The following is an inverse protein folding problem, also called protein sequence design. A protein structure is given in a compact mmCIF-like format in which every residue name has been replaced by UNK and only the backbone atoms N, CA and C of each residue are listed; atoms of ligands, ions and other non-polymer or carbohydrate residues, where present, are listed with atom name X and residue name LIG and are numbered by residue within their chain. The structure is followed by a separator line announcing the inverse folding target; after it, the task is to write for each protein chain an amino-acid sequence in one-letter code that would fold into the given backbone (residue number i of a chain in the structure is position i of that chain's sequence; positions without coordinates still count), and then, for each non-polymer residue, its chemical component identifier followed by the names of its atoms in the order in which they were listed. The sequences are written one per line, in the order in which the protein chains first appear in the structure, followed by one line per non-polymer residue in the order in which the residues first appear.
data_IF_908023885955
#
_entry.id   IF_908023885955
#
_cell.length_a   1.000
_cell.length_b   1.000
_cell.length_c   1.000
_cell.angle_alpha   90.00
_cell.angle_beta   90.00
_cell.angle_gamma   90.00
#
_symmetry.space_group_name_H-M   'P 1'
#
loop_
_entity.id
_entity.type
_entity.pdbx_description
1 polymer ?
#
# COMPACT_ATOMS: atom_id res chain seq x y z
N UNK A 1 61.13 3.92 -26.42
CA UNK A 1 60.65 4.29 -25.26
C UNK A 1 58.95 4.79 -25.71
N UNK A 2 58.65 5.55 -26.53
CA UNK A 2 56.85 5.94 -26.94
C UNK A 2 56.56 4.19 -27.36
N UNK A 3 56.85 3.29 -28.32
CA UNK A 3 56.42 2.01 -28.90
C UNK A 3 56.12 1.18 -27.87
N UNK A 4 56.69 1.46 -26.35
CA UNK A 4 56.34 0.56 -25.13
C UNK A 4 54.89 1.53 -24.62
N UNK A 5 54.40 2.75 -25.02
CA UNK A 5 54.06 2.82 -24.17
C UNK A 5 52.59 2.75 -24.92
N UNK A 6 52.97 2.73 -26.10
CA UNK A 6 52.02 2.59 -27.39
C UNK A 6 51.25 1.24 -27.04
N UNK A 7 51.91 0.10 -26.79
CA UNK A 7 51.44 -1.05 -26.44
C UNK A 7 50.89 -1.44 -25.09
N UNK A 8 51.11 -0.62 -23.97
CA UNK A 8 51.04 -0.81 -22.92
C UNK A 8 49.32 -0.21 -22.99
N UNK A 9 48.99 1.15 -23.46
CA UNK A 9 47.58 1.29 -23.95
C UNK A 9 46.38 0.13 -24.68
N UNK A 10 47.43 -0.28 -25.88
CA UNK A 10 46.76 -1.48 -26.36
C UNK A 10 46.38 -2.62 -25.14
N UNK A 11 47.29 -2.70 -24.11
CA UNK A 11 46.96 -4.26 -22.93
C UNK A 11 45.65 -3.59 -22.29
N UNK A 12 45.89 -2.34 -22.01
CA UNK A 12 44.90 -1.37 -20.69
C UNK A 12 43.74 -1.41 -21.90
N UNK A 13 43.42 -1.00 -22.97
CA UNK A 13 41.86 -1.04 -24.00
C UNK A 13 41.56 -2.49 -24.06
N UNK A 14 42.34 -3.47 -24.14
CA UNK A 14 42.23 -4.95 -24.26
C UNK A 14 41.25 -5.50 -22.25
N UNK A 15 41.76 -5.02 -21.69
CA UNK A 15 41.87 -5.45 -20.12
C UNK A 15 40.32 -4.56 -19.82
N UNK A 16 39.98 -3.34 -20.11
CA UNK A 16 38.91 -2.56 -19.69
C UNK A 16 37.69 -3.52 -20.83
N UNK A 17 37.72 -3.76 -21.95
CA UNK A 17 36.92 -4.38 -22.57
C UNK A 17 36.51 -5.52 -22.01
N UNK A 18 37.38 -6.76 -21.70
CA UNK A 18 37.17 -8.08 -20.99
C UNK A 18 36.23 -7.74 -19.64
N UNK A 19 36.96 -6.49 -18.69
CA UNK A 19 36.43 -6.48 -17.76
C UNK A 19 34.67 -5.63 -17.74
N UNK A 20 34.27 -5.46 -18.31
CA UNK A 20 32.94 -4.69 -19.41
C UNK A 20 32.05 -5.62 -19.90
N UNK A 21 33.23 -7.04 -20.58
CA UNK A 21 31.42 -7.38 -21.01
C UNK A 21 31.68 -8.87 -19.97
N UNK A 22 32.90 -8.85 -19.16
CA UNK A 22 32.40 -10.09 -17.77
C UNK A 22 31.64 -9.19 -17.00
N UNK A 23 31.55 -8.05 -16.29
CA UNK A 23 30.55 -7.21 -15.79
C UNK A 23 29.07 -7.48 -16.27
N UNK A 24 28.87 -6.90 -17.46
CA UNK A 24 27.76 -7.11 -18.41
C UNK A 24 26.66 -8.58 -18.06
N UNK A 25 27.63 -9.75 -18.40
CA UNK A 25 27.33 -11.28 -18.33
C UNK A 25 26.87 -11.00 -16.62
N UNK A 26 27.68 -10.57 -15.48
CA UNK A 26 27.31 -11.35 -14.22
C UNK A 26 26.12 -10.11 -13.27
N UNK A 27 25.72 -9.25 -14.25
CA UNK A 27 24.83 -8.85 -14.27
C UNK A 27 23.44 -9.08 -14.51
N UNK A 28 23.10 -9.49 -15.78
CA UNK A 28 22.45 -10.12 -16.55
C UNK A 28 22.15 -11.49 -15.45
N UNK A 29 23.02 -12.20 -15.17
CA UNK A 29 22.96 -13.79 -14.72
C UNK A 29 22.07 -13.47 -13.40
N UNK A 30 22.87 -12.04 -12.79
CA UNK A 30 21.93 -11.83 -11.03
C UNK A 30 20.71 -11.09 -11.42
N UNK A 31 20.41 -10.67 -12.65
CA UNK A 31 19.13 -10.21 -12.84
C UNK A 31 17.79 -11.32 -12.86
N UNK A 32 18.65 -12.48 -13.84
CA UNK A 32 17.63 -13.42 -13.37
C UNK A 32 17.32 -14.19 -12.48
N UNK A 33 18.70 -14.26 -11.84
CA UNK A 33 18.18 -15.29 -10.68
C UNK A 33 17.10 -14.30 -9.49
N UNK A 34 17.85 -12.94 -9.48
CA UNK A 34 16.51 -12.64 -8.01
C UNK A 34 15.12 -11.85 -9.40
N UNK A 35 15.43 -12.51 -10.41
CA UNK A 35 13.66 -12.43 -10.85
C UNK A 35 13.17 -14.11 -10.30
N UNK A 36 13.68 -14.81 -10.49
CA UNK A 36 13.39 -16.49 -9.89
C UNK A 36 12.87 -16.45 -8.28
N UNK A 37 13.34 -15.40 -7.75
CA UNK A 37 13.32 -15.39 -6.09
C UNK A 37 12.37 -14.70 -5.37
N UNK A 38 11.41 -14.28 -6.46
CA UNK A 38 10.27 -13.37 -5.73
C UNK A 38 8.76 -14.01 -5.86
N UNK A 39 8.90 -15.32 -4.73
CA UNK A 39 7.57 -15.82 -4.09
C UNK A 39 7.14 -14.52 -3.29
N UNK A 40 6.99 -13.63 -3.70
CA UNK A 40 5.64 -12.85 -2.54
C UNK A 40 4.41 -14.02 -2.65
N UNK A 41 4.64 -14.80 -1.83
CA UNK A 41 4.05 -15.40 -0.29
C UNK A 41 3.52 -14.47 0.80
N UNK A 42 2.95 -12.87 -0.08
CA UNK A 42 2.38 -12.22 0.86
C UNK A 42 0.87 -13.31 1.28
N UNK A 43 1.20 -14.04 2.27
CA UNK A 43 0.37 -14.45 2.92
C UNK A 43 -1.38 -13.78 3.06
N UNK A 44 -2.29 -14.18 2.59
CA UNK A 44 -3.12 -13.65 2.43
C UNK A 44 -3.64 -13.19 4.00
N UNK A 45 -3.89 -12.33 4.43
CA UNK A 45 -4.43 -11.98 5.68
C UNK A 45 -5.65 -11.84 5.82
N UNK A 46 -6.17 -13.29 5.73
CA UNK A 46 -7.77 -13.44 5.58
C UNK A 46 -8.34 -13.58 7.03
N UNK A 47 -9.55 -12.80 7.19
CA UNK A 47 -10.63 -12.93 8.43
C UNK A 47 -9.81 -12.73 9.82
N UNK A 48 -8.72 -12.04 9.74
CA UNK A 48 -8.27 -11.32 11.10
C UNK A 48 -8.02 -9.59 11.78
N UNK A 49 -8.68 -9.55 12.75
CA UNK A 49 -9.07 -8.20 13.00
C UNK A 49 -7.77 -7.11 12.72
N UNK A 50 -7.55 -6.71 11.90
CA UNK A 50 -6.09 -6.41 11.78
C UNK A 50 -5.78 -4.61 12.35
N UNK A 51 -6.83 -3.87 12.98
CA UNK A 51 -7.11 -2.49 13.41
C UNK A 51 -7.97 -2.25 14.25
N UNK A 52 -8.06 -2.23 15.16
CA UNK A 52 -8.81 -1.30 16.03
C UNK A 52 -8.76 0.42 16.51
N UNK A 53 -9.79 1.07 16.03
CA UNK A 53 -9.87 2.58 16.16
C UNK A 53 -10.88 2.42 17.26
N UNK A 54 -10.51 3.15 18.08
CA UNK A 54 -11.32 4.02 19.32
C UNK A 54 -11.61 5.49 19.00
N UNK A 55 -13.00 5.74 19.09
CA UNK A 55 -13.85 6.97 18.88
C UNK A 55 -14.64 7.49 20.43
N UNK A 56 -14.90 8.62 20.54
CA UNK A 56 -15.23 9.30 21.31
C UNK A 56 -16.84 9.39 20.52
N UNK A 57 -17.99 8.46 21.07
CA UNK A 57 -19.52 7.84 20.48
C UNK A 57 -19.98 9.78 20.86
N UNK A 58 -20.50 10.34 20.27
CA UNK A 58 -21.07 11.69 20.71
C UNK A 58 -23.10 11.49 20.15
N UNK A 59 -23.79 12.11 21.23
CA UNK A 59 -25.14 11.96 20.70
C UNK A 59 -25.21 12.85 19.57
N UNK A 60 -26.00 12.49 18.41
CA UNK A 60 -25.98 13.27 17.10
C UNK A 60 -27.14 12.79 16.67
N UNK A 61 -28.06 13.89 15.53
CA UNK A 61 -28.94 13.42 14.44
C UNK A 61 -28.35 12.26 13.71
N UNK A 62 -29.13 11.25 12.77
CA UNK A 62 -29.00 10.79 11.80
C UNK A 62 -27.89 11.92 10.43
N UNK A 63 -29.02 13.05 10.12
CA UNK A 63 -29.01 13.57 9.14
C UNK A 63 -27.22 14.64 9.77
N UNK A 64 -26.67 14.47 11.20
CA UNK A 64 -25.26 15.58 11.01
C UNK A 64 -24.53 13.77 11.31
N UNK A 65 -24.67 12.89 11.24
CA UNK A 65 -23.90 12.16 11.38
C UNK A 65 -23.01 11.76 9.78
N UNK A 66 -24.15 11.81 9.33
CA UNK A 66 -24.09 11.93 7.26
C UNK A 66 -22.75 12.77 6.90
N UNK A 67 -23.18 14.30 7.17
CA UNK A 67 -22.41 15.05 7.41
C UNK A 67 -21.08 14.86 7.59
N UNK A 68 -21.32 14.53 8.98
CA UNK A 68 -19.24 14.25 9.68
C UNK A 68 -18.62 13.40 9.02
N UNK A 69 -19.55 12.22 7.83
CA UNK A 69 -19.17 11.03 7.18
C UNK A 69 -18.44 11.45 6.38
N UNK A 70 -19.19 12.52 5.45
CA UNK A 70 -18.48 13.35 4.72
C UNK A 70 -16.99 13.89 4.65
N UNK A 71 -17.14 14.83 5.87
CA UNK A 71 -15.93 15.47 6.27
C UNK A 71 -14.50 14.39 6.90
N UNK A 72 -15.06 13.39 6.91
CA UNK A 72 -14.13 12.15 6.87
C UNK A 72 -14.03 11.07 6.09
N UNK A 73 -13.09 11.37 4.88
CA UNK A 73 -12.95 10.33 3.70
C UNK A 73 -12.48 8.95 4.00
N UNK A 74 -11.68 9.38 4.93
CA UNK A 74 -11.10 7.61 5.67
C UNK A 74 -11.70 6.63 6.27
N UNK A 75 -13.32 6.97 6.53
CA UNK A 75 -13.66 6.06 7.38
C UNK A 75 -15.23 5.91 6.39
N UNK A 76 -15.42 4.75 6.22
CA UNK A 76 -16.68 4.24 5.81
C UNK A 76 -17.71 3.95 6.60
N UNK A 77 -17.40 3.70 7.67
CA UNK A 77 -18.69 4.06 8.84
C UNK A 77 -18.61 4.74 9.61
N UNK A 78 -19.63 5.24 10.81
CA UNK A 78 -19.52 6.23 11.97
C UNK A 78 -20.43 5.87 12.96
N UNK A 79 -20.23 5.08 14.03
CA UNK A 79 -21.30 4.95 14.64
C UNK A 79 -21.15 6.05 16.40
N UNK A 80 -22.62 6.42 16.15
CA UNK A 80 -23.17 7.46 17.29
C UNK A 80 -24.35 6.91 17.84
N UNK A 81 -24.59 7.74 18.90
CA UNK A 81 -25.73 7.66 19.75
C UNK A 81 -26.89 8.75 18.73
N UNK A 82 -27.98 8.17 18.28
CA UNK A 82 -29.12 8.70 18.51
C UNK A 82 -29.92 9.48 19.28
N UNK A 83 -29.67 10.99 18.67
CA UNK A 83 -30.50 11.58 19.94
C UNK A 83 -31.42 11.53 20.43
N UNK A 84 -32.78 10.43 18.91
CA UNK A 84 -34.28 11.03 19.30
C UNK A 84 -34.39 9.61 19.67
N UNK A 85 -33.99 8.74 19.46
CA UNK A 85 -33.94 7.15 20.08
C UNK A 85 -33.26 6.71 21.47
N UNK A 86 -32.12 7.60 21.75
CA UNK A 86 -31.18 7.22 22.88
C UNK A 86 -30.29 6.08 22.28
N UNK A 87 -30.30 5.35 21.27
CA UNK A 87 -29.71 3.88 20.71
C UNK A 87 -28.88 4.31 20.07
N UNK A 88 -27.83 3.05 20.27
CA UNK A 88 -26.11 3.24 19.12
C UNK A 88 -26.46 3.03 18.30
N UNK A 89 -26.18 3.73 16.80
CA UNK A 89 -27.12 3.82 15.66
C UNK A 89 -25.47 3.49 14.66
N UNK A 90 -25.61 2.87 13.90
CA UNK A 90 -23.71 3.22 12.70
C UNK A 90 -24.64 3.69 10.97
N UNK A 91 -24.04 4.46 10.99
CA UNK A 91 -24.35 5.16 10.00
C UNK A 91 -23.11 4.98 8.56
N UNK A 92 -23.50 4.00 7.74
CA UNK A 92 -22.29 3.13 6.83
C UNK A 92 -22.55 4.04 5.16
N UNK A 93 -21.24 4.29 4.56
CA UNK A 93 -21.79 4.38 2.71
C UNK A 93 -21.81 2.97 2.25
N UNK A 94 -22.78 3.19 1.36
CA UNK A 94 -22.99 2.38 0.83
C UNK A 94 -22.00 2.13 -0.62
N UNK A 95 -22.23 0.65 -1.59
CA UNK A 95 -21.16 0.53 -2.56
C UNK A 95 -21.29 1.66 -3.87
N UNK A 96 -22.86 2.09 -3.51
CA UNK A 96 -22.95 3.01 -4.67
C UNK A 96 -22.62 4.61 -4.79
N UNK A 97 -21.86 4.91 -3.34
CA UNK A 97 -21.23 6.30 -2.97
C UNK A 97 -22.18 7.53 -3.21
N UNK A 98 -23.39 7.23 -3.46
CA UNK A 98 -24.24 8.45 -3.87
C UNK A 98 -25.30 7.86 -2.11
N UNK A 99 -25.78 7.04 -1.87
CA UNK A 99 -26.75 6.64 -0.78
C UNK A 99 -25.81 6.08 0.45
N UNK A 100 -26.49 6.05 1.70
CA UNK A 100 -25.99 6.45 3.07
C UNK A 100 -27.12 5.58 3.44
N UNK A 101 -26.35 4.14 4.23
CA UNK A 101 -27.07 2.92 4.95
C UNK A 101 -27.26 3.33 6.49
N UNK A 102 -28.01 3.24 6.85
CA UNK A 102 -28.10 3.40 8.66
C UNK A 102 -28.09 2.01 9.22
N UNK A 103 -27.62 1.39 10.07
CA UNK A 103 -27.71 0.42 10.61
C UNK A 103 -28.01 0.99 12.58
N UNK A 104 -29.57 0.28 13.00
CA UNK A 104 -29.85 -0.07 14.56
C UNK A 104 -29.74 -1.33 15.08
N UNK A 105 -28.98 -1.09 15.47
CA UNK A 105 -29.29 -2.52 16.81
C UNK A 105 -30.81 -2.73 16.97
N UNK A 106 -31.25 -3.71 16.64
CA UNK A 106 -32.65 -4.28 17.07
C UNK A 106 -31.72 -5.05 18.91
N UNK A 107 -32.61 -4.46 19.39
CA UNK A 107 -31.78 -5.04 20.85
C UNK A 107 -32.07 -6.77 21.24
#
# INVERSE_FOLDING_TARGET
MYASIDKDIDILEGQIRKAKTKKEKMMKDASIRNMEIAPDHVAEISNEIVKTSYYEIKPITPEDAVLKLQSHPTHNFLAFINVETGKVNVIHKLKDGKNYGLVEPEA
#
